data_IF_487744797711
#
_entry.id   IF_487744797711
#
_cell.length_a   1.000
_cell.length_b   1.000
_cell.length_c   1.000
_cell.angle_alpha   90.00
_cell.angle_beta   90.00
_cell.angle_gamma   90.00
#
_symmetry.space_group_name_H-M   'P 1'
#
loop_
_entity.id
_entity.type
_entity.pdbx_description
1 polymer ?
#
# COMPACT_ATOMS: atom_id res chain seq x y z
N UNK A 1 15.62 10.54 -4.34
CA UNK A 1 15.17 10.03 -5.86
C UNK A 1 15.31 11.45 -6.50
N UNK A 2 16.32 11.23 -7.48
CA UNK A 2 16.16 12.67 -8.89
C UNK A 2 15.32 12.36 -10.06
N UNK A 3 14.77 13.05 -10.54
CA UNK A 3 13.39 12.96 -11.76
C UNK A 3 14.09 12.01 -12.69
N UNK A 4 15.50 11.89 -13.02
CA UNK A 4 15.21 10.74 -14.03
C UNK A 4 15.42 9.45 -13.37
N UNK A 5 15.38 9.00 -11.90
CA UNK A 5 15.20 7.91 -11.08
C UNK A 5 14.09 7.81 -11.16
N UNK A 6 13.08 8.92 -10.68
CA UNK A 6 11.61 8.90 -10.85
C UNK A 6 10.74 7.93 -11.92
N UNK A 7 11.52 8.77 -12.95
CA UNK A 7 10.78 7.97 -14.57
C UNK A 7 11.20 7.05 -14.27
N UNK A 8 12.48 6.19 -14.28
CA UNK A 8 13.29 4.97 -14.45
C UNK A 8 11.96 3.91 -13.91
N UNK A 9 11.97 4.42 -12.49
CA UNK A 9 11.20 3.33 -11.47
C UNK A 9 9.47 3.64 -11.66
N UNK A 10 8.45 4.56 -12.53
CA UNK A 10 7.47 4.69 -13.27
C UNK A 10 7.57 3.91 -14.47
N UNK A 11 8.49 4.29 -15.03
CA UNK A 11 8.64 3.05 -16.60
C UNK A 11 8.28 1.97 -16.12
N UNK A 12 8.86 1.46 -15.15
CA UNK A 12 9.12 -0.05 -14.57
C UNK A 12 7.78 -0.74 -14.57
N UNK A 13 6.61 0.10 -13.73
CA UNK A 13 5.65 -0.46 -13.75
C UNK A 13 4.52 0.45 -14.88
N UNK A 14 4.90 0.71 -15.66
CA UNK A 14 4.35 0.95 -17.44
C UNK A 14 3.02 2.48 -17.04
N UNK A 15 3.99 3.09 -16.09
CA UNK A 15 2.92 4.15 -15.55
C UNK A 15 3.68 5.59 -16.50
N UNK A 16 3.10 6.25 -17.63
CA UNK A 16 2.99 7.29 -18.14
C UNK A 16 2.87 8.68 -18.08
N UNK A 17 4.48 9.07 -17.34
CA UNK A 17 4.07 10.64 -16.25
C UNK A 17 5.53 11.15 -17.09
N UNK A 18 4.97 12.32 -17.59
CA UNK A 18 6.06 13.07 -18.07
C UNK A 18 6.57 13.96 -17.00
N UNK A 19 7.55 15.05 -17.32
CA UNK A 19 8.37 16.28 -16.23
C UNK A 19 7.02 17.04 -16.30
N UNK A 20 6.66 17.60 -17.14
CA UNK A 20 5.56 18.49 -17.35
C UNK A 20 4.37 18.39 -16.59
N UNK A 21 3.92 16.62 -16.36
CA UNK A 21 2.69 15.73 -15.27
C UNK A 21 3.05 16.35 -13.96
N UNK A 22 4.36 16.22 -13.84
CA UNK A 22 5.02 15.79 -12.47
C UNK A 22 4.81 17.45 -12.06
N UNK A 23 5.56 18.38 -12.98
CA UNK A 23 5.56 19.99 -12.36
C UNK A 23 3.73 20.59 -12.47
N UNK A 24 2.75 20.04 -13.01
CA UNK A 24 1.32 20.17 -12.97
C UNK A 24 1.00 19.69 -11.66
N UNK A 25 1.37 18.68 -10.92
CA UNK A 25 0.39 18.07 -9.85
C UNK A 25 0.95 18.66 -8.29
N UNK A 26 2.67 19.06 -8.93
CA UNK A 26 3.11 20.04 -7.72
C UNK A 26 1.95 20.95 -7.46
N UNK A 27 2.24 22.18 -8.64
CA UNK A 27 1.48 23.32 -8.29
C UNK A 27 0.10 23.51 -8.65
N UNK A 28 -0.50 21.92 -8.81
CA UNK A 28 -2.68 21.96 -8.32
C UNK A 28 -1.90 20.93 -7.17
N UNK A 29 -0.80 20.94 -6.84
CA UNK A 29 -1.41 20.58 -4.82
C UNK A 29 -1.64 18.81 -5.24
N UNK A 30 -1.60 18.23 -6.18
CA UNK A 30 -1.91 16.69 -6.12
C UNK A 30 -1.00 15.72 -5.80
N UNK A 31 0.18 16.35 -5.74
CA UNK A 31 1.18 15.56 -5.03
C UNK A 31 2.39 16.35 -4.21
N UNK A 32 2.89 16.31 -3.13
CA UNK A 32 3.82 17.32 -2.58
C UNK A 32 4.87 17.87 -3.01
N UNK A 33 5.54 18.70 -2.60
CA UNK A 33 6.58 19.68 -3.32
C UNK A 33 8.09 18.54 -2.98
N UNK A 34 9.03 18.39 -3.95
CA UNK A 34 10.29 17.84 -3.94
C UNK A 34 10.86 18.37 -2.75
N UNK A 35 12.06 18.14 -2.18
CA UNK A 35 13.16 18.36 -1.19
C UNK A 35 13.93 19.12 -2.40
N UNK A 36 14.54 20.83 -1.97
CA UNK A 36 15.14 21.39 -2.55
C UNK A 36 16.64 21.49 -1.73
N UNK A 37 16.79 20.25 -1.86
CA UNK A 37 18.82 20.63 -1.62
C UNK A 37 19.41 21.43 -1.69
N UNK A 38 19.30 21.89 -3.41
CA UNK A 38 19.93 23.35 -4.12
C UNK A 38 19.08 24.11 -4.74
N UNK A 39 19.49 24.94 -5.26
CA UNK A 39 18.63 25.75 -6.08
C UNK A 39 18.55 24.81 -7.22
N UNK A 40 17.71 24.90 -7.89
CA UNK A 40 17.08 23.77 -9.07
C UNK A 40 17.92 22.27 -8.99
N UNK A 41 17.90 21.87 -7.48
CA UNK A 41 18.29 20.47 -7.20
C UNK A 41 16.67 19.87 -6.51
N UNK A 42 15.63 19.98 -7.50
CA UNK A 42 15.12 18.58 -6.42
C UNK A 42 14.67 17.33 -6.31
N UNK A 43 14.46 16.66 -4.93
CA UNK A 43 14.67 15.14 -4.86
C UNK A 43 13.23 15.21 -4.26
N UNK A 44 13.07 13.86 -4.96
CA UNK A 44 11.46 13.12 -4.83
C UNK A 44 11.89 11.87 -3.95
N UNK A 45 11.12 12.28 -2.73
CA UNK A 45 11.06 10.66 -2.07
C UNK A 45 9.14 10.07 -2.54
N UNK A 46 9.48 8.49 -2.07
CA UNK A 46 8.92 7.31 -2.65
C UNK A 46 7.31 8.15 -2.38
N UNK A 47 6.90 8.74 -1.75
CA UNK A 47 5.35 8.96 -2.07
C UNK A 47 4.88 9.95 -3.13
N UNK A 48 6.24 10.77 -3.67
CA UNK A 48 5.84 11.20 -5.09
C UNK A 48 5.60 10.08 -6.17
N UNK A 49 6.61 9.30 -5.85
CA UNK A 49 6.29 7.49 -6.93
C UNK A 49 5.24 7.34 -6.40
N UNK A 50 4.66 6.88 -5.37
CA UNK A 50 3.19 6.03 -5.16
C UNK A 50 2.29 6.91 -6.21
N UNK A 51 2.14 8.25 -4.69
CA UNK A 51 1.22 9.18 -5.46
C UNK A 51 1.59 9.39 -7.57
N UNK A 52 2.04 9.40 -7.97
CA UNK A 52 2.19 9.35 -9.30
C UNK A 52 1.61 7.83 -10.46
N UNK A 53 2.01 7.27 -9.69
CA UNK A 53 1.19 5.34 -10.26
C UNK A 53 0.31 5.38 -9.79
N UNK A 54 -0.73 6.29 -8.74
CA UNK A 54 -1.89 6.08 -8.10
C UNK A 54 -2.65 6.81 -9.56
N UNK A 55 -2.18 8.40 -9.64
CA UNK A 55 -2.70 9.08 -10.37
C UNK A 55 -3.13 8.42 -11.78
N UNK A 56 -1.76 7.89 -12.57
CA UNK A 56 -1.94 7.74 -13.65
C UNK A 56 -2.65 6.34 -14.00
N UNK A 57 -2.91 5.21 -12.65
CA UNK A 57 -4.02 4.25 -12.69
C UNK A 57 -5.02 4.81 -12.73
N UNK A 58 -5.67 5.64 -12.17
CA UNK A 58 -6.86 6.49 -11.75
C UNK A 58 -7.27 7.15 -13.29
N UNK A 59 -6.43 7.67 -13.85
CA UNK A 59 -6.51 8.50 -15.42
C UNK A 59 -6.71 7.24 -16.64
N UNK A 60 -5.81 5.92 -16.51
CA UNK A 60 -6.03 5.56 -17.59
C UNK A 60 -7.05 4.17 -17.05
N UNK A 61 -7.90 4.54 -16.08
CA UNK A 61 -9.56 4.19 -15.40
C UNK A 61 -10.34 5.30 -15.79
N UNK A 62 -10.24 6.28 -16.81
CA UNK A 62 -10.94 7.05 -17.20
C UNK A 62 -11.58 8.29 -15.85
N UNK A 63 -10.91 8.14 -15.56
CA UNK A 63 -11.09 9.41 -13.99
C UNK A 63 -10.68 10.70 -14.32
N UNK A 64 -11.44 11.20 -14.61
CA UNK A 64 -11.58 12.96 -14.62
C UNK A 64 -10.57 13.82 -13.46
N UNK A 65 -10.37 14.63 -13.52
CA UNK A 65 -9.27 15.49 -13.04
C UNK A 65 -9.54 16.12 -11.66
N UNK A 66 -11.33 16.46 -11.81
CA UNK A 66 -11.80 16.68 -10.46
C UNK A 66 -11.90 15.32 -9.24
N UNK A 67 -12.09 14.04 -10.44
CA UNK A 67 -12.44 13.06 -9.31
C UNK A 67 -10.54 12.59 -8.77
N UNK A 68 -10.16 12.92 -9.44
CA UNK A 68 -8.79 12.70 -8.93
C UNK A 68 -8.18 13.49 -7.81
N UNK A 69 -8.88 14.35 -7.76
CA UNK A 69 -8.32 15.31 -6.89
C UNK A 69 -8.93 15.38 -5.15
N UNK A 70 -10.36 14.48 -5.57
CA UNK A 70 -11.60 14.41 -4.65
C UNK A 70 -10.42 13.14 -3.74
N UNK A 71 -10.29 12.15 -4.66
CA UNK A 71 -9.45 10.86 -3.80
C UNK A 71 -8.27 11.30 -3.30
N UNK A 72 -7.41 12.16 -4.01
CA UNK A 72 -6.56 12.27 -3.81
C UNK A 72 -6.49 13.10 -1.73
N UNK A 73 -7.53 14.11 -1.88
CA UNK A 73 -7.78 14.89 -0.68
C UNK A 73 -8.34 13.85 0.35
N UNK A 74 -9.02 12.98 0.08
CA UNK A 74 -9.53 11.97 1.28
C UNK A 74 -8.54 11.36 1.47
N UNK A 75 -7.49 10.82 0.97
CA UNK A 75 -6.15 10.18 1.16
C UNK A 75 -5.07 11.00 2.54
N UNK A 76 -5.48 12.53 1.52
CA UNK A 76 -4.38 13.65 2.49
C UNK A 76 -5.08 13.28 4.19
N UNK A 77 -6.38 13.23 4.13
CA UNK A 77 -6.97 12.99 5.19
C UNK A 77 -6.34 12.09 6.37
N UNK A 78 -5.85 11.11 5.88
CA UNK A 78 -5.15 10.23 7.09
C UNK A 78 -3.68 10.52 7.01
N UNK A 79 -3.18 11.89 6.68
CA UNK A 79 -1.51 11.95 6.17
C UNK A 79 -1.78 13.23 7.39
N UNK A 80 -2.57 14.14 7.10
CA UNK A 80 -2.95 15.37 8.18
C UNK A 80 -3.63 14.18 9.82
N UNK A 81 -3.89 13.54 9.96
CA UNK A 81 -4.08 12.86 11.27
C UNK A 81 -2.99 12.80 11.79
N UNK A 82 -2.17 11.87 10.95
CA UNK A 82 -0.79 11.39 11.36
C UNK A 82 -0.03 12.27 11.59
N UNK A 83 0.26 13.57 11.11
CA UNK A 83 0.81 14.78 11.28
C UNK A 83 0.44 15.48 12.76
N UNK A 84 -1.12 15.52 13.01
CA UNK A 84 -1.30 15.60 13.90
C UNK A 84 -1.11 14.62 15.52
N UNK A 85 -1.13 13.70 15.20
CA UNK A 85 -1.13 12.84 16.19
C UNK A 85 0.23 12.83 16.67
N UNK A 86 1.38 12.89 15.97
CA UNK A 86 3.19 13.05 15.94
C UNK A 86 3.35 14.32 15.91
N UNK A 87 2.69 15.14 16.15
CA UNK A 87 3.23 16.63 16.07
C UNK A 87 3.67 17.01 15.00
N UNK A 88 4.29 16.84 14.20
CA UNK A 88 5.04 16.92 12.36
C UNK A 88 3.95 18.19 11.63
N UNK A 89 4.75 18.08 10.70
CA UNK A 89 4.18 18.81 9.32
C UNK A 89 3.43 18.02 8.08
N UNK A 90 2.91 18.89 7.55
CA UNK A 90 2.31 17.59 6.73
C UNK A 90 3.03 16.99 5.68
N UNK A 91 4.24 17.79 5.36
CA UNK A 91 5.49 17.14 4.48
C UNK A 91 6.28 16.04 5.24
N UNK A 92 6.75 16.23 6.55
CA UNK A 92 7.23 15.36 7.16
C UNK A 92 6.46 13.91 7.45
N UNK A 93 4.99 13.49 7.26
CA UNK A 93 4.27 12.94 7.81
C UNK A 93 3.97 12.46 6.44
N UNK A 94 3.70 12.70 5.11
CA UNK A 94 3.84 12.60 3.90
C UNK A 94 5.32 11.41 3.83
N UNK A 95 6.12 11.48 4.47
CA UNK A 95 7.03 10.85 4.08
C UNK A 95 7.43 9.65 5.18
N UNK A 96 6.35 9.59 6.00
CA UNK A 96 6.49 8.27 6.97
C UNK A 96 6.06 7.02 6.32
N UNK A 97 7.19 6.13 6.54
CA UNK A 97 7.05 4.41 5.94
C UNK A 97 5.57 4.38 5.56
N UNK A 98 5.12 4.09 7.18
CA UNK A 98 3.73 3.91 7.06
C UNK A 98 2.49 4.55 6.60
N UNK A 99 2.91 5.93 5.67
CA UNK A 99 1.82 6.45 4.83
C UNK A 99 1.87 6.02 3.68
N UNK A 100 3.62 6.12 3.19
CA UNK A 100 4.02 5.35 1.99
C UNK A 100 3.44 4.21 1.50
N UNK A 101 3.77 3.45 2.62
CA UNK A 101 3.40 1.79 2.60
C UNK A 101 1.84 1.73 2.30
N UNK A 102 1.10 2.25 3.16
CA UNK A 102 -0.42 2.39 3.41
C UNK A 102 -0.84 2.96 1.65
N UNK A 103 -0.54 3.82 1.19
CA UNK A 103 -1.16 4.24 0.26
C UNK A 103 -0.64 3.23 -0.82
N UNK A 104 0.51 3.06 -0.93
CA UNK A 104 0.98 1.53 -2.08
C UNK A 104 0.16 0.44 -1.85
N UNK A 105 -0.12 0.31 -1.32
CA UNK A 105 -1.21 -0.86 -0.50
C UNK A 105 -2.40 -0.57 -1.60
N UNK A 106 -2.83 0.27 -0.63
CA UNK A 106 -4.38 1.07 -1.15
C UNK A 106 -4.26 0.94 -3.16
N UNK A 107 -3.16 1.59 -3.75
CA UNK A 107 -3.00 1.32 -4.84
C UNK A 107 -3.02 0.04 -5.69
N UNK A 108 -1.58 -0.98 -4.70
CA UNK A 108 -2.12 -2.19 -5.26
C UNK A 108 -3.89 -2.88 -5.19
N UNK A 109 -4.43 -2.72 -3.89
CA UNK A 109 -5.87 -3.26 -3.73
C UNK A 109 -6.68 -3.12 -5.23
N UNK A 110 -6.69 -1.39 -5.26
CA UNK A 110 -7.43 -0.91 -6.52
C UNK A 110 -7.00 -1.55 -8.17
N UNK A 111 -5.66 -1.58 -8.28
CA UNK A 111 -4.78 -1.82 -9.41
C UNK A 111 -3.83 -2.52 -9.80
N UNK A 112 -4.47 -3.97 -9.30
CA UNK A 112 -3.55 -4.95 -9.32
C UNK A 112 -3.02 -5.55 -10.23
N UNK A 113 -1.45 -5.39 -10.77
CA UNK A 113 -0.96 -5.30 -11.76
C UNK A 113 -0.62 -7.21 -12.25
N UNK A 114 -0.11 -7.46 -13.11
CA UNK A 114 0.19 -8.56 -13.75
C UNK A 114 1.40 -9.44 -13.58
N UNK A 115 2.26 -8.23 -13.55
CA UNK A 115 3.80 -8.15 -13.37
C UNK A 115 3.98 -9.70 -12.85
N UNK A 116 5.51 -10.17 -12.75
CA UNK A 116 6.05 -10.95 -11.91
C UNK A 116 7.10 -10.84 -11.39
N UNK A 117 7.97 -10.75 -10.17
CA UNK A 117 8.59 -10.37 -9.21
C UNK A 117 9.69 -11.58 -9.30
N UNK A 118 11.28 -10.88 -9.07
CA UNK A 118 12.26 -12.05 -8.46
C UNK A 118 11.88 -11.46 -6.93
N UNK A 119 12.52 -12.49 -6.10
CA UNK A 119 12.55 -12.16 -4.60
C UNK A 119 13.36 -10.48 -4.23
N UNK A 120 14.26 -10.40 -5.03
CA UNK A 120 14.84 -8.99 -4.65
C UNK A 120 14.33 -7.89 -5.02
N UNK A 121 13.64 -7.99 -6.24
CA UNK A 121 12.52 -7.13 -6.87
C UNK A 121 11.19 -7.05 -5.77
N UNK A 122 10.44 -8.07 -5.54
CA UNK A 122 9.80 -8.06 -4.55
C UNK A 122 10.23 -7.34 -2.90
N UNK A 123 10.92 -7.52 -2.81
CA UNK A 123 11.54 -6.81 -1.38
C UNK A 123 11.42 -5.72 -1.48
N UNK A 124 12.05 -4.91 -2.97
CA UNK A 124 12.05 -3.66 -3.33
C UNK A 124 10.92 -2.81 -3.39
N UNK A 125 9.99 -3.32 -3.95
CA UNK A 125 8.65 -3.02 -4.01
C UNK A 125 8.14 -3.54 -2.63
N UNK A 126 7.95 -3.97 -2.26
CA UNK A 126 7.32 -4.31 -0.71
C UNK A 126 7.80 -3.08 0.20
N UNK A 127 9.22 -2.14 0.03
CA UNK A 127 9.62 -1.16 1.06
C UNK A 127 9.61 -2.40 2.54
N UNK A 128 10.11 -3.15 2.00
CA UNK A 128 10.44 -3.98 3.04
C UNK A 128 11.72 -4.83 3.87
N UNK A 129 12.17 -5.30 4.27
CA UNK A 129 13.13 -5.93 5.18
C UNK A 129 13.27 -7.16 4.52
N UNK A 130 14.73 -7.81 4.21
CA UNK A 130 14.53 -9.59 4.60
C UNK A 130 14.08 -10.19 5.38
N UNK A 131 13.93 -9.86 6.29
CA UNK A 131 13.57 -10.85 7.63
C UNK A 131 11.57 -10.57 7.45
N UNK A 132 10.91 -9.72 6.95
CA UNK A 132 9.55 -9.25 6.65
C UNK A 132 9.28 -10.26 5.72
N UNK A 133 10.09 -10.79 4.64
CA UNK A 133 9.89 -11.57 3.69
C UNK A 133 10.24 -13.18 3.85
N UNK A 134 11.31 -13.55 4.84
CA UNK A 134 11.44 -14.51 5.62
C UNK A 134 10.13 -15.22 6.50
N UNK A 135 9.90 -14.02 7.42
CA UNK A 135 8.74 -14.42 7.77
C UNK A 135 7.56 -14.72 7.43
N UNK A 136 7.20 -13.91 6.03
CA UNK A 136 6.03 -14.53 5.37
C UNK A 136 5.87 -16.13 4.73
N UNK A 137 7.07 -16.30 4.53
CA UNK A 137 7.67 -17.95 4.09
C UNK A 137 7.29 -18.79 5.30
N UNK A 138 8.03 -18.07 6.49
CA UNK A 138 7.92 -19.07 7.80
C UNK A 138 6.65 -19.56 8.27
N UNK A 139 5.73 -18.58 8.37
CA UNK A 139 3.92 -18.69 8.58
C UNK A 139 3.55 -18.89 7.20
N UNK A 140 3.92 -19.24 6.39
CA UNK A 140 3.12 -20.19 5.51
C UNK A 140 2.25 -19.16 4.61
N UNK A 141 2.23 -17.62 4.45
CA UNK A 141 1.55 -16.63 3.89
C UNK A 141 1.76 -17.00 2.53
N UNK A 142 3.31 -16.62 2.40
CA UNK A 142 3.93 -16.96 1.12
C UNK A 142 4.58 -18.41 0.92
N UNK A 143 4.73 -18.89 -0.14
CA UNK A 143 5.06 -19.72 -0.89
C UNK A 143 7.14 -18.99 -1.23
N UNK A 144 7.42 -20.19 -1.15
CA UNK A 144 8.99 -19.81 -1.34
C UNK A 144 9.21 -20.41 -2.68
N UNK A 145 9.37 -19.62 -3.56
CA UNK A 145 9.28 -19.61 -5.47
C UNK A 145 10.16 -18.72 -6.03
N UNK A 146 10.29 -19.01 -7.12
CA UNK A 146 11.40 -18.01 -7.87
C UNK A 146 10.64 -16.66 -8.39
N UNK A 147 9.07 -17.09 -8.64
CA UNK A 147 9.03 -15.74 -9.18
C UNK A 147 7.22 -15.68 -8.84
N UNK A 148 7.35 -14.28 -8.53
CA UNK A 148 6.09 -13.48 -7.38
C UNK A 148 4.94 -12.95 -8.11
N UNK A 149 3.64 -13.13 -7.69
CA UNK A 149 2.57 -12.13 -8.59
C UNK A 149 2.31 -10.78 -7.93
N UNK A 150 1.77 -10.21 -8.61
CA UNK A 150 1.17 -8.91 -8.25
C UNK A 150 0.73 -9.22 -6.24
N UNK A 151 -0.03 -10.28 -6.25
CA UNK A 151 -0.88 -10.76 -5.09
C UNK A 151 0.25 -10.86 -4.03
N UNK A 152 0.98 -11.52 -4.40
CA UNK A 152 2.50 -11.39 -3.24
C UNK A 152 2.65 -10.47 -2.77
N UNK A 153 3.10 -9.88 -3.76
CA UNK A 153 4.05 -8.11 -3.50
C UNK A 153 2.86 -7.33 -2.32
N UNK A 154 1.29 -7.81 -2.42
CA UNK A 154 0.48 -7.13 -1.81
C UNK A 154 0.06 -7.59 -0.24
N UNK A 155 0.37 -8.98 -0.21
CA UNK A 155 0.87 -9.80 1.03
C UNK A 155 1.69 -9.50 1.61
N UNK A 156 3.09 -8.82 0.92
CA UNK A 156 4.20 -8.69 1.66
C UNK A 156 4.22 -7.27 2.36
N UNK A 157 3.61 -6.65 1.28
CA UNK A 157 2.97 -4.88 1.93
C UNK A 157 2.10 -4.94 3.42
N UNK A 158 1.06 -5.96 3.30
CA UNK A 158 0.34 -5.89 4.32
C UNK A 158 1.09 -6.05 5.58
N UNK A 159 1.74 -7.39 5.75
CA UNK A 159 3.03 -7.52 6.78
C UNK A 159 3.30 -6.47 6.92
N UNK A 160 4.61 -6.02 5.67
CA UNK A 160 5.17 -4.84 6.51
C UNK A 160 4.45 -3.89 7.12
N UNK A 161 3.25 -3.06 6.76
CA UNK A 161 2.31 -2.36 7.23
C UNK A 161 2.26 -2.72 8.54
N UNK A 162 1.32 -4.29 8.83
CA UNK A 162 1.52 -4.97 10.91
C UNK A 162 2.68 -4.38 11.40
N UNK A 163 4.17 -4.28 10.65
CA UNK A 163 4.71 -3.80 11.47
C UNK A 163 5.43 -2.03 11.51
N UNK A 164 4.88 -1.54 10.89
CA UNK A 164 4.88 0.26 10.72
C UNK A 164 4.22 0.59 11.70
N UNK A 165 2.78 -0.09 12.04
CA UNK A 165 1.86 0.33 13.05
C UNK A 165 1.98 -0.01 14.70
N UNK A 166 3.03 -0.46 14.72
CA UNK A 166 3.07 -0.54 16.25
C UNK A 166 3.13 0.22 16.93
N UNK A 167 2.70 0.96 18.23
CA UNK A 167 3.19 2.15 18.68
C UNK A 167 3.97 2.25 19.64
N UNK A 168 4.15 0.87 19.96
CA UNK A 168 5.60 1.36 21.43
C UNK A 168 6.58 0.30 21.35
N UNK A 169 7.45 0.60 21.45
CA UNK A 169 8.80 0.19 22.08
C UNK A 169 9.07 -1.54 22.42
N UNK A 170 9.87 -2.09 21.28
CA UNK A 170 11.35 -2.95 21.56
C UNK A 170 10.24 -4.02 21.72
N UNK A 171 10.74 -5.31 20.91
CA UNK A 171 11.12 -6.66 21.31
C UNK A 171 10.01 -7.36 21.64
N UNK A 172 9.13 -7.28 22.09
CA UNK A 172 7.44 -7.55 22.52
C UNK A 172 6.28 -7.83 21.24
N UNK A 173 6.47 -7.16 20.26
CA UNK A 173 6.05 -6.71 18.85
C UNK A 173 6.09 -8.10 17.75
N UNK A 174 7.32 -8.55 17.75
CA UNK A 174 7.04 -9.44 16.55
C UNK A 174 6.70 -10.79 16.72
N UNK A 175 6.61 -11.32 17.94
CA UNK A 175 6.14 -12.54 18.46
C UNK A 175 4.81 -12.57 18.12
N UNK A 176 4.06 -11.35 18.48
CA UNK A 176 1.95 -11.12 18.43
C UNK A 176 2.39 -10.94 17.18
N UNK A 177 2.42 -10.76 16.40
CA UNK A 177 2.63 -10.22 14.91
C UNK A 177 2.19 -11.76 14.15
N UNK A 178 3.58 -12.17 14.64
CA UNK A 178 3.82 -13.60 13.96
C UNK A 178 2.46 -14.71 14.06
N UNK A 179 2.17 -14.43 15.46
CA UNK A 179 0.65 -14.85 15.81
C UNK A 179 -0.35 -14.51 14.87
N UNK A 180 -0.60 -13.34 14.64
CA UNK A 180 -1.74 -12.50 14.22
C UNK A 180 -1.37 -12.80 12.89
N UNK A 181 -0.63 -12.96 11.92
CA UNK A 181 -0.57 -13.62 10.67
C UNK A 181 -0.92 -15.25 10.56
N UNK A 182 -0.07 -15.55 11.22
CA UNK A 182 -0.49 -17.47 11.26
C UNK A 182 -1.95 -17.70 11.59
N UNK A 183 -2.57 -16.52 12.18
CA UNK A 183 -3.93 -16.88 12.63
C UNK A 183 -4.55 -16.37 11.54
N UNK A 184 -4.15 -14.93 10.79
CA UNK A 184 -4.61 -14.68 9.87
C UNK A 184 -5.05 -15.49 8.48
N UNK A 185 -3.48 -16.47 8.25
CA UNK A 185 -3.24 -17.37 7.66
C UNK A 185 -4.18 -18.72 7.28
N UNK A 186 -4.50 -18.89 8.83
CA UNK A 186 -5.56 -20.14 8.97
C UNK A 186 -6.73 -19.98 8.78
N UNK A 187 -7.35 -18.65 9.01
CA UNK A 187 -8.42 -18.57 8.84
C UNK A 187 -8.81 -17.96 7.09
N UNK A 188 -7.52 -18.10 6.32
CA UNK A 188 -7.92 -17.80 4.61
C UNK A 188 -7.45 -18.95 4.16
N UNK A 189 -6.95 -19.76 5.22
CA UNK A 189 -6.84 -21.34 4.39
C UNK A 189 -8.44 -21.95 4.59
N UNK A 190 -9.06 -21.96 5.52
CA UNK A 190 -10.09 -22.37 5.74
C UNK A 190 -11.21 -21.74 5.06
N UNK A 191 -11.25 -20.54 5.00
CA UNK A 191 -11.98 -20.47 3.68
C UNK A 191 -11.90 -20.53 2.15
N UNK A 192 -10.18 -20.51 1.92
CA UNK A 192 -10.62 -21.56 0.22
C UNK A 192 -10.53 -22.26 -0.09
N UNK A 193 -10.53 -23.58 1.25
CA UNK A 193 -11.03 -24.68 1.23
C UNK A 193 -12.12 -24.74 1.12
N UNK A 194 -12.84 -23.79 1.96
CA UNK A 194 -14.71 -23.78 1.79
C UNK A 194 -15.04 -23.15 0.35
N UNK A 195 -14.14 -22.27 -0.23
CA UNK A 195 -14.60 -21.74 -1.44
C UNK A 195 -14.22 -22.53 -2.81
N UNK A 196 -12.87 -23.85 -2.79
CA UNK A 196 -12.78 -24.64 -3.67
C UNK A 196 -13.81 -25.42 -3.79
N UNK A 197 -14.79 -26.09 -3.11
CA UNK A 197 -15.98 -26.93 -3.19
C UNK A 197 -16.77 -26.67 -3.89
N UNK A 198 -16.95 -25.62 -4.30
CA UNK A 198 -18.25 -25.25 -5.30
C UNK A 198 -17.13 -24.18 -6.38
N UNK A 199 -16.78 -24.25 -7.30
CA UNK A 199 -15.68 -23.37 -7.59
C UNK A 199 -16.92 -22.51 -8.79
N UNK A 200 -18.09 -22.57 -8.95
CA UNK A 200 -19.05 -21.79 -9.86
C UNK A 200 -19.72 -20.75 -8.79
N UNK A 201 -19.61 -21.34 -7.16
CA UNK A 201 -20.39 -20.67 -6.40
C UNK A 201 -19.41 -19.62 -5.71
N UNK A 202 -18.04 -19.43 -5.97
CA UNK A 202 -17.17 -18.92 -5.28
C UNK A 202 -17.38 -17.37 -4.62
N UNK A 203 -18.28 -16.61 -6.23
CA UNK A 203 -18.55 -15.18 -6.27
C UNK A 203 -19.44 -15.04 -4.91
N UNK A 204 -20.28 -16.07 -4.71
CA UNK A 204 -21.74 -16.05 -3.36
C UNK A 204 -20.47 -16.03 -2.40
N UNK A 205 -19.79 -16.87 -2.14
CA UNK A 205 -18.97 -17.04 -0.92
C UNK A 205 -18.06 -16.10 -0.22
N UNK A 206 -17.81 -15.46 -1.30
CA UNK A 206 -16.26 -14.42 -1.07
C UNK A 206 -17.35 -13.37 -0.77
N UNK A 207 -18.60 -12.88 -1.86
CA UNK A 207 -19.22 -11.35 -1.28
C UNK A 207 -20.29 -11.38 -0.25
N UNK A 208 -20.49 -12.92 0.42
CA UNK A 208 -21.04 -13.18 1.26
C UNK A 208 -20.23 -12.35 2.66
N UNK A 209 -19.20 -13.50 2.70
CA UNK A 209 -17.86 -12.99 3.88
C UNK A 209 -17.41 -11.92 3.76
N UNK A 210 -17.11 -11.33 2.91
CA UNK A 210 -16.89 -9.69 2.88
C UNK A 210 -18.36 -8.52 3.74
N UNK A 211 -19.44 -9.21 3.15
CA UNK A 211 -20.67 -8.86 3.53
C UNK A 211 -20.81 -8.39 5.01
N UNK A 212 -20.37 -10.18 5.39
CA UNK A 212 -20.54 -10.29 7.02
C UNK A 212 -19.65 -9.61 7.79
N UNK A 213 -18.21 -9.38 7.34
CA UNK A 213 -17.42 -8.50 7.49
C UNK A 213 -17.58 -7.46 8.09
N UNK A 214 -17.74 -6.62 7.16
CA UNK A 214 -18.10 -5.28 7.27
C UNK A 214 -19.39 -4.72 7.98
N UNK A 215 -20.78 -5.77 7.99
CA UNK A 215 -21.30 -5.72 8.77
C UNK A 215 -20.95 -5.85 10.45
N UNK A 216 -20.25 -6.66 10.73
CA UNK A 216 -19.34 -6.76 11.92
C UNK A 216 -18.54 -5.55 12.61
N UNK A 217 -17.86 -5.18 11.66
CA UNK A 217 -16.76 -3.77 11.74
C UNK A 217 -17.90 -2.26 11.71
N UNK A 218 -18.61 -2.18 11.31
CA UNK A 218 -19.68 -1.34 11.10
C UNK A 218 -20.00 -0.89 12.62
N UNK A 219 -21.06 -2.14 13.37
CA UNK A 219 -21.41 -2.44 14.77
C UNK A 219 -19.97 -2.66 15.78
N UNK A 220 -19.22 -2.45 15.85
CA UNK A 220 -18.05 -2.39 16.54
C UNK A 220 -17.31 -0.40 16.37
N UNK A 221 -17.34 -0.14 15.57
CA UNK A 221 -17.36 1.41 15.53
C UNK A 221 -18.43 2.04 16.08
N UNK A 222 -19.83 1.50 15.75
CA UNK A 222 -20.76 2.57 16.13
C UNK A 222 -20.60 2.12 17.96
N UNK A 223 -20.55 1.08 18.33
CA UNK A 223 -20.37 1.13 20.09
C UNK A 223 -18.97 1.80 20.52
N UNK A 224 -17.82 2.02 19.74
CA UNK A 224 -16.74 2.51 20.19
C UNK A 224 -16.99 3.89 20.45
N UNK A 225 -18.02 4.55 19.53
CA UNK A 225 -18.56 6.16 19.32
C UNK A 225 -19.63 6.61 20.72
N UNK A 226 -19.64 5.19 20.73
CA UNK A 226 -20.86 6.01 22.30
C UNK A 226 -20.57 5.56 23.90
#
# INVERSE_FOLDING_TARGET
>A
MKMRQLKERLARQNANVSERMVKYYIETGLIPPPDYTQVNQAEYSDIHYVRLLRIDAMKKAGMGFSGIRSQIETLDGFIRQMAEKKGITYEEAANLPEVISREYCEYMVNYPGEESYTKSELIEQAFCEKMVFDLAVDTGVLEDKELYSASDRLILLCINNLFLYSDSSGGSDVIERISEISKINNIANSLAAYYSRNSEKTWIYKNLTESIIRGKLEKKWQQNRN
#
